data_IF_189597508319
#
_entry.id   IF_189597508319
#
_cell.length_a   1.000
_cell.length_b   1.000
_cell.length_c   1.000
_cell.angle_alpha   90.00
_cell.angle_beta   90.00
_cell.angle_gamma   90.00
#
_symmetry.space_group_name_H-M   'P 1'
#
loop_
_entity.id
_entity.type
_entity.pdbx_description
1 polymer ?
#
# COMPACT_ATOMS: atom_id res chain seq x y z
N UNK A 1 0.09 -22.16 1.49
CA UNK A 1 -0.36 -20.73 1.33
C UNK A 1 -1.20 -19.93 2.18
N UNK A 2 -0.21 -19.71 3.32
CA UNK A 2 -1.10 -19.16 4.68
C UNK A 2 0.28 -18.44 5.23
N UNK A 3 0.79 -17.38 4.54
CA UNK A 3 1.67 -16.80 4.76
C UNK A 3 0.71 -16.11 5.96
N UNK A 4 1.94 -16.29 7.25
CA UNK A 4 0.91 -15.27 8.48
C UNK A 4 1.09 -13.74 8.74
N UNK A 5 1.68 -13.42 7.72
CA UNK A 5 1.89 -11.93 7.49
C UNK A 5 0.78 -11.50 6.62
N UNK A 6 0.30 -12.59 5.76
CA UNK A 6 -0.75 -12.09 4.91
C UNK A 6 -1.76 -10.94 6.07
N UNK A 7 -2.31 -11.49 7.01
CA UNK A 7 -3.13 -10.92 7.16
C UNK A 7 -2.93 -9.65 8.01
N UNK A 8 -1.55 -10.06 8.36
CA UNK A 8 -1.01 -8.26 9.38
C UNK A 8 -1.08 -7.35 8.52
N UNK A 9 -0.35 -7.48 6.92
CA UNK A 9 -0.51 -6.42 5.87
C UNK A 9 -1.72 -5.72 5.50
N UNK A 10 -2.83 -6.89 5.42
CA UNK A 10 -4.31 -6.25 5.18
C UNK A 10 -4.57 -5.55 6.32
N UNK A 11 -4.19 -5.83 7.59
CA UNK A 11 -4.74 -4.68 8.75
C UNK A 11 -3.70 -3.61 8.97
N UNK A 12 -2.66 -3.76 8.52
CA UNK A 12 -1.56 -2.78 8.68
C UNK A 12 -2.26 -1.38 7.67
N UNK A 13 -2.74 -1.63 6.58
CA UNK A 13 -3.10 -1.13 5.69
C UNK A 13 -4.27 -0.37 5.73
N UNK A 14 -5.42 -1.23 6.31
CA UNK A 14 -6.40 -0.47 7.23
C UNK A 14 -6.24 0.65 8.02
N UNK A 15 -5.30 0.37 9.13
CA UNK A 15 -4.90 0.89 9.98
C UNK A 15 -4.13 2.56 9.64
N UNK A 16 -3.52 2.67 8.90
CA UNK A 16 -2.80 3.66 7.86
C UNK A 16 -3.60 4.31 7.75
N UNK A 17 -4.36 4.06 6.46
CA UNK A 17 -5.66 4.66 5.58
C UNK A 17 -7.08 4.70 6.57
N UNK A 18 -7.46 4.23 7.57
CA UNK A 18 -8.54 4.23 8.40
C UNK A 18 -8.56 5.86 8.65
N UNK A 19 -9.93 6.65 8.51
CA UNK A 19 -10.17 7.63 8.71
C UNK A 19 -8.97 9.24 8.43
N UNK A 20 -8.31 8.30 7.35
CA UNK A 20 -7.66 9.67 6.77
C UNK A 20 -7.57 9.60 4.96
N UNK A 21 -7.75 10.49 4.46
CA UNK A 21 -7.50 10.52 2.75
C UNK A 21 -6.29 10.41 2.31
N UNK A 22 -5.83 9.48 1.59
CA UNK A 22 -5.27 9.09 1.04
C UNK A 22 -4.99 9.72 -0.82
N UNK A 23 -3.73 10.02 -0.96
CA UNK A 23 -3.97 10.59 -2.42
C UNK A 23 -3.31 9.23 -3.13
N UNK A 24 -4.12 9.04 -3.88
CA UNK A 24 -3.62 7.71 -4.91
C UNK A 24 -3.38 8.66 -6.41
N UNK A 25 -1.93 8.61 -6.88
CA UNK A 25 -1.90 8.78 -8.51
C UNK A 25 -1.40 7.46 -9.04
N UNK A 26 -1.83 7.47 -10.07
CA UNK A 26 -2.09 6.28 -11.21
C UNK A 26 -1.04 6.69 -12.31
N UNK A 27 0.24 6.22 -12.20
CA UNK A 27 1.32 6.55 -13.18
C UNK A 27 1.25 5.98 -14.37
N UNK A 28 0.46 4.55 -14.32
CA UNK A 28 0.14 3.75 -15.72
C UNK A 28 -0.60 3.09 -15.40
N UNK A 29 -1.62 2.01 -16.39
CA UNK A 29 -1.93 0.35 -16.42
C UNK A 29 -1.07 -0.03 -16.42
N UNK A 30 -0.35 -1.41 -16.42
CA UNK A 30 0.08 -2.04 -16.57
C UNK A 30 0.18 -2.46 -17.62
N UNK A 31 0.91 -3.81 -18.26
CA UNK A 31 0.84 -4.37 -19.66
C UNK A 31 -0.55 -5.77 -19.32
N UNK A 32 -0.41 -5.56 -18.17
CA UNK A 32 -1.91 -7.04 -17.83
C UNK A 32 -3.09 -6.06 -17.28
N UNK A 33 -3.17 -5.18 -17.94
CA UNK A 33 -4.51 -4.13 -17.51
C UNK A 33 -4.69 -3.79 -15.67
N UNK A 34 -3.89 -4.09 -15.25
CA UNK A 34 -3.64 -3.67 -13.78
C UNK A 34 -2.78 -2.49 -13.45
N UNK A 35 -4.23 -1.69 -12.93
CA UNK A 35 -4.36 -0.53 -12.57
C UNK A 35 -3.21 -0.28 -10.85
N UNK A 36 -1.87 0.37 -11.61
CA UNK A 36 -1.01 0.51 -10.64
C UNK A 36 -0.94 1.95 -9.91
N UNK A 37 -1.05 1.88 -8.90
CA UNK A 37 -1.13 3.62 -8.32
C UNK A 37 -0.20 3.86 -7.45
N UNK A 38 0.51 4.58 -6.84
CA UNK A 38 1.32 5.07 -5.95
C UNK A 38 0.15 5.47 -5.18
N UNK A 39 0.24 5.24 -3.96
CA UNK A 39 -0.28 5.65 -2.41
C UNK A 39 0.53 6.80 -1.41
N UNK A 40 -0.17 7.84 -1.55
CA UNK A 40 0.94 8.98 -1.05
C UNK A 40 -0.39 9.00 0.59
N UNK A 41 0.24 8.99 1.55
CA UNK A 41 -0.03 9.63 2.97
C UNK A 41 -0.72 10.81 3.11
N UNK A 42 -1.78 11.67 3.49
CA UNK A 42 -1.91 12.92 3.84
C UNK A 42 -0.30 13.85 4.68
N UNK A 43 0.50 12.86 5.06
CA UNK A 43 1.72 13.86 5.51
C UNK A 43 3.09 13.65 4.41
N UNK A 44 2.19 13.26 3.15
CA UNK A 44 3.18 13.21 1.86
C UNK A 44 4.02 12.09 2.15
N UNK A 45 4.36 10.92 3.10
CA UNK A 45 4.59 9.65 2.88
C UNK A 45 4.26 8.52 2.08
N UNK A 46 5.27 7.79 1.08
CA UNK A 46 4.51 7.31 0.35
C UNK A 46 4.22 5.26 1.45
N UNK A 47 3.11 4.89 0.94
CA UNK A 47 2.48 3.88 1.65
C UNK A 47 2.68 2.78 1.56
N UNK A 48 3.35 2.50 -0.04
CA UNK A 48 4.31 1.32 -0.35
C UNK A 48 5.67 1.16 0.31
N UNK A 49 6.41 2.10 0.63
CA UNK A 49 7.24 2.24 1.30
C UNK A 49 7.50 2.17 2.84
N UNK A 50 6.27 2.76 3.36
CA UNK A 50 5.86 2.19 4.68
C UNK A 50 5.80 1.03 4.90
N UNK A 51 5.03 0.51 4.29
CA UNK A 51 4.20 -1.29 3.96
C UNK A 51 6.02 -2.39 3.93
N UNK A 52 6.83 -1.69 3.11
CA UNK A 52 8.23 -2.33 2.96
C UNK A 52 9.39 -2.36 3.87
N UNK A 53 9.45 -1.03 4.66
CA UNK A 53 9.75 -0.86 5.90
C UNK A 53 9.39 -1.29 7.53
N UNK A 54 7.88 -1.50 7.11
CA UNK A 54 7.23 -2.45 7.82
C UNK A 54 7.13 -3.79 7.77
N UNK A 55 8.20 -4.12 6.94
CA UNK A 55 8.35 -5.72 7.02
C UNK A 55 6.88 -6.29 6.33
N UNK A 56 6.10 -5.70 5.84
CA UNK A 56 4.57 -6.10 5.17
C UNK A 56 4.70 -6.28 3.47
N UNK A 57 5.33 -5.84 2.89
CA UNK A 57 5.83 -6.10 1.41
C UNK A 57 7.11 -6.11 1.13
N UNK A 58 7.43 -6.87 -0.23
CA UNK A 58 9.11 -6.92 -0.75
C UNK A 58 8.89 -5.82 -1.26
N UNK A 59 10.30 -5.51 -1.70
CA UNK A 59 10.10 -4.02 -2.88
C UNK A 59 10.59 -5.14 -4.08
#
# INVERSE_FOLDING_TARGET
MNHPHGNNAKWALIHMCKGQKIRAEVPQKDVHDRTVARCYLPDGRDLSAEMVKAGFAID
#
